data_IF_047768574643
#
_entry.id   IF_047768574643
#
_cell.length_a   1.000
_cell.length_b   1.000
_cell.length_c   1.000
_cell.angle_alpha   90.00
_cell.angle_beta   90.00
_cell.angle_gamma   90.00
#
_symmetry.space_group_name_H-M   'P 1'
#
loop_
_entity.id
_entity.type
_entity.pdbx_description
1 polymer ?
#
# COMPACT_ATOMS: atom_id res chain seq x y z
N UNK A 1 7.15 -0.18 -67.63
CA UNK A 1 6.64 0.88 -66.25
C UNK A 1 6.37 -0.22 -64.75
N UNK A 2 7.46 0.17 -64.26
CA UNK A 2 7.00 -0.73 -62.60
C UNK A 2 7.01 0.05 -61.51
N UNK A 3 6.11 -0.48 -60.70
CA UNK A 3 5.58 0.89 -60.10
C UNK A 3 6.28 -0.24 -58.54
N UNK A 4 7.29 -0.13 -57.72
CA UNK A 4 7.71 -0.67 -56.69
C UNK A 4 6.88 0.39 -55.78
N UNK A 5 6.30 -0.27 -54.97
CA UNK A 5 5.36 0.36 -53.32
C UNK A 5 6.35 0.41 -52.57
N UNK A 6 7.13 0.82 -52.13
CA UNK A 6 7.51 0.38 -50.71
C UNK A 6 7.09 0.52 -49.60
N UNK A 7 6.27 -0.69 -49.04
CA UNK A 7 5.96 -0.68 -47.55
C UNK A 7 6.57 0.06 -46.64
N UNK A 8 6.26 0.91 -45.74
CA UNK A 8 7.12 1.65 -44.86
C UNK A 8 6.33 1.13 -43.43
N UNK A 9 7.81 0.45 -43.11
CA UNK A 9 7.93 -0.51 -41.84
C UNK A 9 7.68 0.77 -40.70
N UNK A 10 6.23 0.44 -40.47
CA UNK A 10 5.85 1.73 -39.04
C UNK A 10 5.69 0.60 -37.83
N UNK A 11 6.86 -0.19 -37.31
CA UNK A 11 6.71 -0.35 -35.90
C UNK A 11 8.34 0.12 -35.07
N UNK A 12 8.74 0.59 -35.44
CA UNK A 12 9.67 1.79 -34.42
C UNK A 12 9.31 1.39 -33.12
N UNK A 13 9.90 0.03 -32.73
CA UNK A 13 9.68 -0.26 -30.86
C UNK A 13 10.16 0.43 -30.54
N UNK A 14 10.13 1.87 -30.04
CA UNK A 14 10.86 2.57 -28.96
C UNK A 14 11.47 2.22 -27.67
N UNK A 15 12.56 1.82 -27.71
CA UNK A 15 13.11 0.85 -26.16
C UNK A 15 12.97 2.00 -24.92
N UNK A 16 11.98 1.43 -24.17
CA UNK A 16 11.30 2.34 -23.06
C UNK A 16 12.26 2.71 -22.19
N UNK A 17 12.81 3.27 -22.00
CA UNK A 17 14.02 3.65 -20.75
C UNK A 17 13.58 3.10 -19.77
N UNK A 18 14.40 2.32 -18.87
CA UNK A 18 13.37 1.73 -17.45
C UNK A 18 12.80 2.63 -16.49
N UNK A 19 13.04 3.83 -17.10
CA UNK A 19 12.21 4.86 -15.79
C UNK A 19 10.89 5.98 -16.57
N UNK A 20 10.52 5.16 -17.69
CA UNK A 20 9.05 5.94 -17.80
C UNK A 20 7.86 4.59 -17.62
N UNK A 21 7.24 5.28 -17.31
CA UNK A 21 6.11 4.58 -16.41
C UNK A 21 4.73 4.77 -17.54
N UNK A 22 3.42 4.45 -16.73
CA UNK A 22 2.18 4.92 -17.66
C UNK A 22 1.48 5.67 -16.53
N UNK A 23 1.69 5.06 -15.51
CA UNK A 23 1.27 5.77 -13.77
C UNK A 23 2.48 5.88 -12.69
N UNK A 24 3.10 7.33 -12.28
CA UNK A 24 3.22 7.25 -11.01
C UNK A 24 2.46 7.40 -9.84
N UNK A 25 2.06 6.80 -8.90
CA UNK A 25 2.08 7.03 -7.69
C UNK A 25 2.67 7.50 -6.50
N UNK A 26 2.55 8.63 -5.75
CA UNK A 26 3.51 8.97 -4.14
C UNK A 26 2.73 8.71 -3.32
N UNK A 27 3.13 7.74 -2.83
CA UNK A 27 2.59 7.01 -1.46
C UNK A 27 1.79 5.56 -1.75
N UNK A 28 2.70 4.85 -0.80
CA UNK A 28 2.36 3.40 -0.52
C UNK A 28 1.50 3.01 0.92
N UNK A 29 0.82 3.75 0.94
CA UNK A 29 -0.69 3.43 1.37
C UNK A 29 -1.91 3.06 1.44
N UNK A 30 -3.11 2.57 1.56
CA UNK A 30 -4.04 2.32 0.75
C UNK A 30 -4.35 2.78 0.03
N UNK A 31 -4.49 3.50 -0.35
CA UNK A 31 -4.84 4.38 -1.57
C UNK A 31 -4.06 4.51 -2.64
N UNK A 32 -2.83 4.16 -2.72
CA UNK A 32 -1.69 4.29 -3.22
C UNK A 32 -1.31 2.57 -3.91
N UNK A 33 -1.86 2.07 -3.02
CA UNK A 33 -1.52 0.40 -3.26
C UNK A 33 -2.68 -0.07 -4.61
N UNK A 34 -4.58 0.58 -4.05
CA UNK A 34 -5.73 0.53 -4.57
C UNK A 34 -5.24 0.99 -6.11
N UNK A 35 -4.96 2.38 -6.32
CA UNK A 35 -4.67 2.80 -7.39
C UNK A 35 -3.48 2.18 -8.51
N UNK A 36 -2.63 1.58 -7.34
CA UNK A 36 -1.57 1.03 -8.42
C UNK A 36 -1.84 -0.51 -9.09
N UNK A 37 -2.50 -0.98 -8.09
CA UNK A 37 -3.15 -2.48 -8.61
C UNK A 37 -4.22 -2.36 -9.72
N UNK A 38 -5.05 -1.38 -9.30
CA UNK A 38 -6.67 -1.34 -10.33
C UNK A 38 -5.73 -0.84 -11.76
N UNK A 39 -4.47 0.01 -11.78
CA UNK A 39 -4.23 0.32 -13.51
C UNK A 39 -2.99 -0.85 -13.44
N UNK A 40 -2.65 -1.85 -12.97
CA UNK A 40 -1.57 -2.48 -13.44
C UNK A 40 -2.92 -3.94 -13.52
N UNK A 41 -4.08 -4.23 -13.43
CA UNK A 41 -5.01 -4.87 -14.28
C UNK A 41 -5.34 -4.42 -15.30
N UNK A 42 -5.17 -3.51 -15.16
CA UNK A 42 -5.39 -2.61 -16.53
C UNK A 42 -4.22 -2.50 -17.88
N UNK A 43 -3.47 -3.24 -17.51
CA UNK A 43 -1.96 -3.34 -18.20
C UNK A 43 -1.26 -2.23 -17.95
N UNK A 44 -1.29 -1.35 -17.14
CA UNK A 44 -0.37 0.12 -17.10
C UNK A 44 0.96 -0.73 -16.47
N UNK A 45 1.77 -0.28 -16.77
CA UNK A 45 3.02 0.14 -16.18
C UNK A 45 2.81 1.19 -14.80
N UNK A 46 3.52 0.93 -13.61
CA UNK A 46 2.98 1.87 -12.47
C UNK A 46 4.48 1.92 -12.14
N UNK A 47 4.56 2.94 -11.11
CA UNK A 47 5.33 3.61 -10.25
C UNK A 47 4.92 3.48 -9.09
N UNK A 48 4.96 2.60 -7.92
CA UNK A 48 4.41 3.06 -6.61
C UNK A 48 5.83 3.67 -5.98
N UNK A 49 5.56 5.06 -5.43
CA UNK A 49 6.67 5.56 -4.86
C UNK A 49 6.58 5.43 -3.16
N UNK A 50 7.30 5.07 -2.72
CA UNK A 50 6.89 5.11 -1.07
C UNK A 50 7.89 5.90 -0.36
N UNK A 51 7.75 5.87 1.05
CA UNK A 51 8.96 6.40 1.82
C UNK A 51 8.25 6.19 3.14
N UNK A 52 9.44 6.00 4.24
CA UNK A 52 9.22 5.25 5.36
C UNK A 52 8.19 3.62 5.24
N UNK A 53 7.55 3.29 6.20
CA UNK A 53 6.82 2.00 6.39
C UNK A 53 5.84 1.80 5.86
N UNK A 54 6.10 0.98 4.28
CA UNK A 54 4.91 0.60 3.74
C UNK A 54 3.74 -0.08 4.66
N UNK A 55 2.27 0.40 3.64
CA UNK A 55 0.92 0.05 4.29
C UNK A 55 0.36 1.43 4.90
N UNK A 56 1.29 2.75 4.65
CA UNK A 56 0.80 3.64 5.00
C UNK A 56 0.14 3.78 6.56
N UNK A 57 -0.14 5.01 6.98
CA UNK A 57 -0.45 5.42 8.45
C UNK A 57 -1.81 4.51 9.10
N UNK A 58 -2.44 4.07 8.02
CA UNK A 58 -3.48 3.56 8.14
C UNK A 58 -3.56 2.16 9.05
N UNK A 59 -2.95 1.26 8.69
CA UNK A 59 -2.05 0.02 9.54
C UNK A 59 -1.67 0.40 10.03
N UNK A 60 -0.41 1.09 9.79
CA UNK A 60 0.84 0.88 11.06
C UNK A 60 0.73 1.82 12.76
N UNK A 61 0.01 2.78 12.25
CA UNK A 61 -0.05 3.71 13.27
C UNK A 61 -1.05 4.17 13.59
N UNK A 62 -2.87 4.15 12.63
CA UNK A 62 -4.12 4.42 12.66
C UNK A 62 -5.03 3.65 13.21
N UNK A 63 -5.49 3.37 11.65
CA UNK A 63 -7.12 2.86 11.88
C UNK A 63 -6.49 1.51 12.61
N UNK A 64 -6.11 0.17 12.17
CA UNK A 64 -5.74 -0.78 12.67
C UNK A 64 -5.35 -1.25 14.17
N UNK A 65 -4.51 -0.27 14.54
CA UNK A 65 -3.91 -0.45 16.54
C UNK A 65 -5.14 0.28 16.89
N UNK A 66 -5.21 1.16 16.42
CA UNK A 66 -6.86 1.75 17.01
C UNK A 66 -7.95 0.95 17.68
N UNK A 67 -8.15 0.41 16.71
CA UNK A 67 -9.38 -0.49 16.47
C UNK A 67 -9.00 -1.33 17.07
N UNK A 68 -7.95 -2.22 16.95
CA UNK A 68 -7.36 -3.63 17.90
C UNK A 68 -7.60 -3.06 19.50
N UNK A 69 -7.12 -2.15 20.29
CA UNK A 69 -7.08 -1.53 21.19
C UNK A 69 -8.70 -1.28 21.89
N UNK A 70 -9.29 -0.77 20.66
CA UNK A 70 -10.72 -0.23 21.11
C UNK A 70 -11.70 -1.91 21.38
N UNK A 71 -11.22 -2.45 20.77
CA UNK A 71 -11.97 -4.13 20.75
C UNK A 71 -11.66 -4.83 21.83
N UNK A 72 -10.53 -4.38 22.74
CA UNK A 72 -9.80 -4.80 23.51
C UNK A 72 -10.46 -4.47 24.92
N UNK A 73 -10.25 -2.75 24.95
CA UNK A 73 -11.38 -2.29 26.16
C UNK A 73 -12.73 -2.49 25.92
N UNK A 74 -13.13 -2.85 24.72
CA UNK A 74 -14.53 -3.29 25.06
C UNK A 74 -15.61 -4.07 25.48
N UNK A 75 -14.10 -5.78 25.31
CA UNK A 75 -13.86 -7.02 25.91
C UNK A 75 -14.13 -6.81 27.19
N UNK A 76 -13.23 -5.98 27.79
CA UNK A 76 -13.20 -6.06 29.52
C UNK A 76 -14.40 -5.28 29.94
N UNK A 77 -14.55 -3.92 29.23
CA UNK A 77 -16.12 -3.06 29.27
C UNK A 77 -17.21 -4.00 29.81
N UNK A 78 -17.51 -4.70 28.83
CA UNK A 78 -18.23 -6.02 28.36
C UNK A 78 -18.40 -6.70 29.54
N UNK A 79 -17.84 -6.99 29.70
CA UNK A 79 -17.41 -8.27 30.92
C UNK A 79 -17.45 -7.38 32.50
N UNK A 80 -17.02 -6.36 32.85
CA UNK A 80 -17.26 -5.64 34.01
C UNK A 80 -18.96 -5.13 33.76
N UNK A 81 -19.67 -5.04 32.39
CA UNK A 81 -20.81 -4.59 32.72
C UNK A 81 -22.13 -5.75 32.74
N UNK A 82 -21.62 -6.65 32.44
CA UNK A 82 -22.47 -7.82 33.06
C UNK A 82 -23.27 -8.11 34.44
N UNK A 83 -23.15 -7.06 34.82
CA UNK A 83 -23.42 -7.06 36.66
C UNK A 83 -25.08 -6.52 36.29
N UNK A 84 -24.81 -5.58 35.11
CA UNK A 84 -26.79 -5.22 35.66
C UNK A 84 -27.76 -6.54 34.90
N UNK A 85 -27.36 -7.55 34.56
CA UNK A 85 -28.00 -8.61 34.43
C UNK A 85 -28.02 -9.73 34.79
N UNK A 86 -29.26 -10.01 36.17
CA UNK A 86 -29.93 -11.12 37.49
C UNK A 86 -28.85 -12.17 37.04
N UNK A 87 -28.20 -12.74 37.87
CA UNK A 87 -27.73 -13.77 37.73
C UNK A 87 -25.74 -13.73 36.65
N UNK A 88 -25.85 -12.99 36.69
CA UNK A 88 -24.65 -12.43 35.64
C UNK A 88 -23.75 -12.14 36.48
N UNK A 89 -22.26 -12.44 37.42
CA UNK A 89 -21.18 -11.56 37.99
C UNK A 89 -20.42 -11.53 36.84
N UNK A 90 -19.64 -9.84 37.27
CA UNK A 90 -18.93 -9.11 36.72
C UNK A 90 -17.40 -9.77 36.69
N UNK A 91 -16.27 -9.98 35.81
CA UNK A 91 -15.39 -10.88 36.02
C UNK A 91 -14.78 -10.64 34.06
N UNK A 92 -14.12 -9.35 34.49
CA UNK A 92 -13.56 -9.08 33.12
C UNK A 92 -12.43 -7.67 33.46
N UNK A 93 -11.07 -8.54 33.40
CA UNK A 93 -9.96 -7.11 33.52
C UNK A 93 -8.83 -7.54 32.67
N UNK A 94 -8.18 -6.52 32.32
CA UNK A 94 -6.55 -7.39 31.98
C UNK A 94 -5.89 -7.41 32.88
N UNK A 95 -5.36 -8.62 32.69
CA UNK A 95 -4.32 -9.55 33.36
C UNK A 95 -3.19 -9.30 32.88
N UNK A 96 -2.48 -8.91 31.63
CA UNK A 96 -1.22 -8.30 31.20
C UNK A 96 -1.30 -7.91 29.85
N UNK A 97 -1.32 -6.43 30.17
CA UNK A 97 -1.15 -5.63 29.75
C UNK A 97 -0.43 -5.41 28.35
N UNK A 98 0.88 -6.22 28.68
CA UNK A 98 2.02 -6.41 27.68
C UNK A 98 1.63 -6.91 26.48
N UNK A 99 0.73 -8.20 27.18
CA UNK A 99 0.06 -8.99 26.16
C UNK A 99 -1.01 -8.19 25.05
N UNK A 100 -1.77 -7.95 25.39
CA UNK A 100 -2.40 -6.68 24.49
C UNK A 100 -1.72 -5.79 23.71
N UNK A 101 -1.14 -4.99 24.35
CA UNK A 101 -0.13 -4.11 23.95
C UNK A 101 0.69 -5.36 22.49
N UNK A 102 1.47 -5.99 22.66
CA UNK A 102 1.93 -7.10 21.49
C UNK A 102 1.45 -7.98 20.73
N UNK A 103 -0.31 -8.01 20.90
CA UNK A 103 -1.37 -8.98 20.17
C UNK A 103 -1.65 -7.83 19.06
N UNK A 104 -1.46 -6.31 19.87
CA UNK A 104 -1.77 -5.39 18.87
C UNK A 104 -0.79 -5.04 18.01
N UNK A 105 0.12 -5.23 18.12
CA UNK A 105 1.93 -5.40 17.40
C UNK A 105 1.72 -6.08 16.59
N UNK A 106 1.70 -7.39 16.85
CA UNK A 106 1.68 -8.91 16.21
C UNK A 106 0.26 -8.33 14.58
N UNK A 107 -0.57 -7.93 15.16
CA UNK A 107 -1.84 -7.59 14.24
C UNK A 107 -1.63 -6.96 13.15
N UNK A 108 -0.65 -5.69 13.54
CA UNK A 108 -0.49 -4.57 12.66
C UNK A 108 1.13 -4.96 11.46
N UNK A 109 2.09 -6.13 11.89
CA UNK A 109 2.96 -7.01 10.88
C UNK A 109 2.17 -7.63 10.29
N UNK A 110 1.10 -8.53 10.82
CA UNK A 110 0.43 -9.75 9.88
C UNK A 110 -0.15 -8.96 8.50
N UNK A 111 -1.15 -7.97 8.67
CA UNK A 111 -1.74 -7.11 8.12
C UNK A 111 -0.78 -5.93 7.13
N UNK A 112 0.03 -5.96 7.12
CA UNK A 112 1.40 -5.01 6.64
C UNK A 112 1.98 -6.27 5.45
N UNK A 113 2.29 -6.96 6.27
CA UNK A 113 3.27 -8.26 5.12
C UNK A 113 2.02 -8.80 4.64
N UNK A 114 0.82 -9.74 4.91
CA UNK A 114 -0.31 -10.47 4.20
C UNK A 114 -1.07 -8.96 2.98
N UNK A 115 -1.16 -7.68 3.26
CA UNK A 115 -1.79 -7.02 2.49
C UNK A 115 -1.15 -5.78 1.53
N UNK A 116 0.46 -5.90 2.07
CA UNK A 116 0.56 -4.81 0.82
C UNK A 116 2.09 -6.03 0.69
N UNK A 117 3.48 -6.27 1.33
CA UNK A 117 3.97 -7.00 0.67
C UNK A 117 4.50 -8.51 -0.16
N UNK A 118 3.21 -9.10 0.61
CA UNK A 118 3.09 -10.17 -0.33
C UNK A 118 2.19 -10.19 -1.15
N UNK A 119 1.38 -8.60 -1.68
CA UNK A 119 1.00 -9.13 -2.36
C UNK A 119 2.23 -7.83 -3.97
N UNK A 120 3.03 -7.47 -4.02
CA UNK A 120 3.38 -6.53 -4.70
C UNK A 120 4.07 -7.77 -5.65
N UNK A 121 4.73 -8.77 -5.54
CA UNK A 121 5.00 -10.14 -6.43
C UNK A 121 3.87 -10.52 -7.36
N UNK A 122 2.99 -10.28 -6.93
CA UNK A 122 1.65 -10.88 -8.27
C UNK A 122 1.29 -9.86 -9.15
N UNK A 123 2.02 -8.46 -8.85
CA UNK A 123 1.55 -7.24 -10.22
C UNK A 123 3.34 -7.10 -10.57
N UNK A 124 3.59 -7.79 -11.95
CA UNK A 124 4.82 -7.44 -12.23
C UNK A 124 5.42 -6.04 -12.86
N UNK A 125 3.82 -6.04 -13.36
CA UNK A 125 3.98 -4.19 -13.77
C UNK A 125 3.75 -2.85 -13.14
N UNK A 126 3.91 -3.65 -11.53
CA UNK A 126 4.08 -2.54 -10.39
C UNK A 126 5.31 -2.61 -9.90
N UNK A 127 6.42 -1.31 -10.25
CA UNK A 127 7.78 -1.08 -9.90
C UNK A 127 6.93 -0.26 -8.20
N UNK A 128 7.62 -0.81 -7.20
CA UNK A 128 7.80 -0.37 -6.19
C UNK A 128 9.43 0.34 -5.69
N UNK A 129 9.60 1.78 -5.79
CA UNK A 129 10.43 2.86 -5.44
C UNK A 129 10.50 3.07 -3.82
N UNK A 130 11.18 2.72 -3.12
CA UNK A 130 11.70 3.06 -1.55
C UNK A 130 13.04 3.64 -1.35
N UNK A 131 12.98 4.58 -2.40
CA UNK A 131 14.56 5.90 -2.60
C UNK A 131 14.36 6.81 -1.67
N UNK A 132 13.54 7.46 -0.56
CA UNK A 132 13.92 8.34 0.08
C UNK A 132 12.32 9.33 -0.87
N UNK A 133 12.11 10.58 0.40
CA UNK A 133 11.27 11.22 -0.25
C UNK A 133 10.79 11.74 -1.61
N UNK A 134 10.01 11.47 -1.87
CA UNK A 134 9.17 12.01 -3.53
C UNK A 134 9.63 13.75 -3.60
N UNK A 135 9.52 14.24 -4.67
CA UNK A 135 9.30 15.41 -5.44
C UNK A 135 9.12 15.30 -6.29
N UNK A 136 7.59 16.42 -7.05
CA UNK A 136 6.82 16.69 -8.15
C UNK A 136 7.67 17.70 -8.74
N UNK A 137 8.39 17.53 -10.44
CA UNK A 137 8.75 17.73 -11.09
C UNK A 137 8.32 17.83 -12.04
N UNK A 138 8.75 18.99 -13.43
CA UNK A 138 8.11 19.19 -14.61
C UNK A 138 8.12 17.58 -15.20
N UNK A 139 6.83 16.91 -15.36
CA UNK A 139 7.28 15.81 -16.49
C UNK A 139 7.41 14.48 -15.76
N UNK A 140 7.05 14.24 -14.07
CA UNK A 140 6.93 13.35 -13.19
C UNK A 140 7.65 13.70 -11.90
N UNK A 141 8.46 12.41 -11.49
CA UNK A 141 8.82 12.61 -9.88
C UNK A 141 10.63 12.42 -9.74
N UNK A 142 10.72 13.37 -8.79
CA UNK A 142 12.40 12.79 -8.37
C UNK A 142 12.36 11.96 -7.21
N UNK A 143 13.29 11.41 -7.26
CA UNK A 143 13.32 10.38 -6.18
C UNK A 143 14.67 9.96 -6.14
N UNK A 144 15.10 9.37 -4.80
CA UNK A 144 16.75 9.31 -4.74
C UNK A 144 17.69 9.21 -5.99
N UNK A 145 17.61 10.64 -6.34
CA UNK A 145 18.37 11.49 -7.22
C UNK A 145 18.16 11.29 -8.72
N UNK A 146 17.51 10.82 -9.15
CA UNK A 146 16.82 10.70 -10.61
C UNK A 146 15.22 10.93 -10.80
N UNK A 147 15.05 11.20 -12.27
CA UNK A 147 13.52 11.82 -12.43
C UNK A 147 13.12 10.49 -13.10
N UNK A 148 12.02 9.78 -12.62
CA UNK A 148 11.05 9.16 -13.38
C UNK A 148 10.07 9.82 -13.76
N UNK A 149 9.32 9.01 -14.98
CA UNK A 149 8.77 9.69 -16.06
C UNK A 149 7.20 9.11 -16.27
N UNK A 150 5.96 10.07 -15.80
CA UNK A 150 4.77 9.24 -16.55
C UNK A 150 3.85 10.38 -17.32
N UNK A 151 2.64 10.50 -18.13
CA UNK A 151 2.10 10.78 -18.16
C UNK A 151 1.32 11.82 -16.94
N UNK A 152 0.79 10.68 -16.09
CA UNK A 152 0.34 10.88 -14.97
C UNK A 152 0.93 10.57 -13.60
N UNK A 153 0.77 11.28 -12.49
CA UNK A 153 1.22 11.18 -11.54
C UNK A 153 0.13 11.95 -10.19
#
# INVERSE_FOLDING_TARGET
MDQTVKKKDCCSSKEVSGDQYDLIVVGAGSAGFSASITAAEAGKRVALVGHGTIGGTCVNVGCVPSKAMIRAAEAVHGGASAARFPGISPCAHAVDWGGVVKGTADLVEEMRQKKYIDLLPAYENVTYIEEGPARLVEGGVAVGGRVISAPRV
#
